data_IF_256329538790
#
_entry.id   IF_256329538790
#
_cell.length_a   1.000
_cell.length_b   1.000
_cell.length_c   1.000
_cell.angle_alpha   90.00
_cell.angle_beta   90.00
_cell.angle_gamma   90.00
#
_symmetry.space_group_name_H-M   'P 1'
#
loop_
_entity.id
_entity.type
_entity.pdbx_description
1 polymer ?
#
# COMPACT_ATOMS: atom_id res chain seq x y z
N UNK A 1 -4.28 -26.15 -14.57
CA UNK A 1 -3.76 -26.45 -13.48
C UNK A 1 -2.90 -27.95 -13.80
N UNK A 2 -1.54 -27.84 -13.35
CA UNK A 2 -0.75 -29.12 -13.89
C UNK A 2 0.11 -29.00 -12.17
N UNK A 3 -0.08 -30.49 -11.66
CA UNK A 3 0.07 -30.46 -10.40
C UNK A 3 1.62 -31.39 -11.09
N UNK A 4 2.41 -31.02 -10.22
CA UNK A 4 4.03 -31.20 -9.85
C UNK A 4 3.78 -32.39 -8.59
N UNK A 5 3.00 -33.64 -9.07
CA UNK A 5 3.57 -34.88 -8.38
C UNK A 5 5.15 -35.10 -7.85
N UNK A 6 5.77 -35.17 -7.07
CA UNK A 6 6.89 -35.38 -6.52
C UNK A 6 7.81 -34.71 -5.22
N UNK A 7 7.27 -33.39 -4.96
CA UNK A 7 7.71 -32.08 -3.92
C UNK A 7 7.38 -31.98 -2.64
N UNK A 8 7.93 -32.45 -1.45
CA UNK A 8 7.10 -32.06 -0.48
C UNK A 8 7.82 -30.84 0.33
N UNK A 9 7.20 -29.88 1.00
CA UNK A 9 7.37 -28.61 1.59
C UNK A 9 7.19 -28.51 2.59
N UNK A 10 7.90 -27.90 3.85
CA UNK A 10 8.31 -27.98 4.95
C UNK A 10 8.28 -26.44 5.28
N UNK A 11 7.94 -25.65 6.49
CA UNK A 11 7.67 -24.21 7.01
C UNK A 11 9.05 -23.84 6.78
N UNK A 12 10.23 -24.43 6.85
CA UNK A 12 11.58 -24.08 7.03
C UNK A 12 12.18 -23.75 5.43
N UNK A 13 11.27 -24.75 4.43
CA UNK A 13 11.45 -24.37 3.19
C UNK A 13 10.88 -23.56 2.04
N UNK A 14 9.48 -23.29 2.80
CA UNK A 14 8.73 -22.39 2.25
C UNK A 14 9.26 -21.02 2.53
N UNK A 15 9.46 -20.07 1.26
CA UNK A 15 9.93 -18.60 1.65
C UNK A 15 9.04 -18.13 2.24
N UNK A 16 9.27 -17.50 3.72
CA UNK A 16 8.30 -16.47 3.87
C UNK A 16 7.71 -15.22 2.74
N UNK A 17 6.65 -15.35 2.69
CA UNK A 17 6.15 -13.75 1.94
C UNK A 17 7.12 -12.84 2.46
N UNK A 18 8.80 -12.45 1.96
CA UNK A 18 9.07 -11.08 2.34
C UNK A 18 8.11 -10.12 0.98
N UNK A 19 8.30 -8.60 1.55
CA UNK A 19 7.66 -7.92 1.10
C UNK A 19 8.61 -7.25 -0.14
N UNK A 20 8.34 -7.20 -1.42
CA UNK A 20 9.12 -7.70 -2.76
C UNK A 20 9.33 -8.46 -3.67
N UNK A 21 9.63 -9.65 -2.49
CA UNK A 21 9.40 -10.80 -3.20
C UNK A 21 7.94 -11.28 -4.62
N UNK A 22 8.50 -11.19 -6.11
CA UNK A 22 7.47 -11.59 -7.15
C UNK A 22 7.85 -12.51 -7.14
N UNK A 23 8.62 -14.01 -6.70
CA UNK A 23 8.56 -14.97 -7.39
C UNK A 23 7.57 -15.48 -6.77
N UNK A 24 6.00 -15.97 -7.13
CA UNK A 24 4.88 -16.97 -6.71
C UNK A 24 5.40 -18.45 -7.24
N UNK A 25 5.96 -19.17 -6.25
CA UNK A 25 6.05 -19.97 -6.58
C UNK A 25 4.72 -21.35 -6.68
N UNK A 26 4.51 -21.37 -8.02
CA UNK A 26 3.58 -22.16 -7.93
C UNK A 26 2.91 -23.81 -7.31
N UNK A 27 2.05 -23.69 -5.93
CA UNK A 27 1.61 -24.82 -5.55
C UNK A 27 1.31 -25.74 -6.68
N UNK A 28 1.25 -26.87 -6.36
CA UNK A 28 0.55 -27.87 -5.37
C UNK A 28 2.20 -28.69 -5.35
N UNK A 29 2.57 -28.57 -3.65
CA UNK A 29 3.10 -29.53 -2.64
C UNK A 29 2.71 -30.38 -1.54
N UNK A 30 2.97 -31.73 -1.26
CA UNK A 30 2.07 -32.37 -0.51
C UNK A 30 2.51 -31.44 0.79
N UNK A 31 1.63 -31.38 1.10
CA UNK A 31 1.74 -30.47 2.51
C UNK A 31 2.15 -32.06 4.09
N UNK A 32 2.92 -32.26 4.68
CA UNK A 32 3.40 -33.15 5.54
C UNK A 32 3.00 -33.10 7.00
N UNK A 33 3.10 -31.62 7.40
CA UNK A 33 3.19 -31.61 8.73
C UNK A 33 2.89 -30.01 9.07
N UNK A 34 2.22 -28.76 8.72
CA UNK A 34 1.50 -27.50 9.22
C UNK A 34 1.50 -27.01 10.79
N UNK A 35 2.40 -26.53 11.43
CA UNK A 35 2.33 -26.04 12.92
C UNK A 35 3.82 -25.35 13.09
N UNK A 36 3.80 -24.47 13.11
CA UNK A 36 4.97 -23.43 14.12
C UNK A 36 4.44 -23.69 15.77
N UNK A 37 5.14 -22.91 16.52
CA UNK A 37 5.59 -21.99 17.40
C UNK A 37 5.43 -20.71 17.24
N UNK A 38 3.99 -20.07 17.24
CA UNK A 38 3.81 -19.15 17.21
C UNK A 38 3.47 -18.47 18.49
N UNK A 39 3.57 -16.71 18.08
CA UNK A 39 3.40 -15.89 19.46
C UNK A 39 4.15 -15.91 20.07
N UNK A 40 5.19 -16.58 20.31
CA UNK A 40 6.58 -15.77 21.05
C UNK A 40 6.78 -14.35 20.74
N UNK A 41 7.18 -13.45 21.78
CA UNK A 41 7.45 -12.12 21.70
C UNK A 41 8.95 -11.49 21.18
N UNK A 42 8.83 -11.49 19.94
CA UNK A 42 10.18 -10.77 19.56
C UNK A 42 10.34 -9.48 19.75
N UNK A 43 11.22 -8.65 20.15
CA UNK A 43 11.53 -6.82 19.95
C UNK A 43 12.32 -6.38 19.00
N UNK A 44 11.75 -6.00 18.13
CA UNK A 44 13.10 -5.41 17.28
C UNK A 44 13.55 -3.54 17.24
N UNK A 45 14.63 -3.85 17.55
CA UNK A 45 15.38 -1.86 17.20
C UNK A 45 14.83 -1.28 16.16
N UNK A 46 14.61 -0.35 16.01
CA UNK A 46 14.16 0.75 14.77
C UNK A 46 14.54 1.42 15.03
N UNK A 47 15.13 2.49 13.91
CA UNK A 47 15.31 3.82 13.73
C UNK A 47 14.30 4.25 13.08
N UNK A 48 13.07 5.70 13.17
CA UNK A 48 12.19 5.89 12.89
C UNK A 48 12.17 7.46 12.13
N UNK A 49 11.73 7.54 11.09
CA UNK A 49 12.04 9.07 10.25
C UNK A 49 11.05 9.90 11.16
N UNK A 50 11.25 11.13 11.29
CA UNK A 50 10.54 12.12 12.08
C UNK A 50 9.27 12.89 10.63
N UNK A 51 7.76 12.56 11.51
CA UNK A 51 7.17 13.34 10.42
C UNK A 51 5.59 13.72 11.16
N UNK A 52 4.94 14.72 10.28
CA UNK A 52 4.00 15.30 11.16
C UNK A 52 2.76 14.91 10.69
N UNK A 53 2.45 13.89 11.86
CA UNK A 53 1.08 13.70 11.77
C UNK A 53 -0.30 14.18 10.75
N UNK A 54 0.00 15.02 11.86
CA UNK A 54 -1.16 16.61 11.05
C UNK A 54 -1.70 16.35 9.77
N UNK A 55 -0.46 16.12 9.52
CA UNK A 55 -0.35 16.16 7.35
C UNK A 55 -1.54 15.70 6.90
N UNK A 56 -1.10 14.14 7.05
CA UNK A 56 -2.34 13.03 6.69
C UNK A 56 -3.58 12.80 7.52
N UNK A 57 -3.87 13.55 8.39
CA UNK A 57 -5.37 14.07 9.22
C UNK A 57 -5.30 15.18 8.47
N UNK A 58 -4.79 15.87 7.70
CA UNK A 58 -5.85 17.25 7.53
C UNK A 58 -6.17 16.89 5.64
N UNK A 59 -4.94 16.05 4.65
CA UNK A 59 -5.34 15.68 3.73
C UNK A 59 -6.69 14.30 3.90
N UNK A 60 -7.03 13.86 4.59
CA UNK A 60 -8.23 13.47 4.89
C UNK A 60 -9.81 13.66 5.07
N UNK A 61 -9.30 15.06 5.94
CA UNK A 61 -10.56 15.64 6.32
C UNK A 61 -10.88 16.92 5.33
N UNK A 62 -10.27 17.08 4.47
CA UNK A 62 -10.37 18.02 3.49
C UNK A 62 -11.03 17.18 2.31
N UNK A 63 -10.39 15.88 1.92
CA UNK A 63 -11.24 14.81 0.85
C UNK A 63 -12.46 14.48 1.57
N UNK A 64 -12.51 14.30 2.57
CA UNK A 64 -14.11 14.27 3.33
C UNK A 64 -15.10 15.10 3.24
N UNK A 65 -14.36 16.61 3.74
CA UNK A 65 -15.54 17.74 3.65
C UNK A 65 -16.06 18.19 1.68
N UNK A 66 -15.47 17.84 1.27
CA UNK A 66 -15.16 18.19 -0.40
C UNK A 66 -16.06 16.74 -0.96
N UNK A 67 -16.48 15.47 -0.28
CA UNK A 67 -16.95 14.48 -0.71
C UNK A 67 -16.49 13.87 -1.64
N UNK A 68 -15.58 14.18 -1.94
CA UNK A 68 -14.19 13.39 -2.43
C UNK A 68 -13.16 12.16 -2.00
N UNK A 69 -13.96 11.26 -1.25
CA UNK A 69 -13.27 10.14 -0.49
C UNK A 69 -13.23 8.83 -1.67
N UNK A 70 -12.10 9.32 -2.54
CA UNK A 70 -12.00 8.34 -3.93
C UNK A 70 -10.39 8.68 -3.68
N UNK A 71 -9.80 7.26 -4.09
CA UNK A 71 -8.45 7.11 -4.71
C UNK A 71 -8.09 7.42 -5.60
N UNK A 72 -6.77 8.81 -5.65
CA UNK A 72 -5.81 9.19 -6.69
C UNK A 72 -5.71 8.57 -7.86
N UNK A 73 -5.46 6.92 -7.62
CA UNK A 73 -4.55 6.38 -8.15
C UNK A 73 -5.96 5.58 -8.98
N UNK A 74 -6.49 4.78 -8.72
CA UNK A 74 -7.67 3.87 -8.96
C UNK A 74 -8.95 4.74 -9.37
N UNK A 75 -9.29 5.75 -9.01
CA UNK A 75 -10.76 5.94 -8.26
C UNK A 75 -11.79 5.38 -7.97
N UNK A 76 -10.97 4.12 -7.00
CA UNK A 76 -12.01 3.41 -6.24
C UNK A 76 -12.61 4.40 -4.69
N UNK A 77 -13.84 4.57 -4.72
CA UNK A 77 -14.92 5.28 -3.87
C UNK A 77 -15.47 3.99 -3.07
N UNK A 78 -14.79 4.54 -2.01
CA UNK A 78 -15.51 3.00 -0.50
C UNK A 78 -16.83 3.63 0.15
N UNK A 79 -17.28 4.44 -0.53
CA UNK A 79 -18.52 5.02 0.38
C UNK A 79 -19.85 4.26 0.12
N UNK A 80 -19.71 3.70 -1.34
CA UNK A 80 -21.29 2.60 -2.13
C UNK A 80 -20.66 1.12 -1.68
N UNK A 81 -19.60 1.07 -0.75
CA UNK A 81 -18.79 -0.50 -0.86
C UNK A 81 -18.88 -0.77 0.66
N UNK A 82 -18.41 0.34 1.36
CA UNK A 82 -18.40 0.10 3.11
C UNK A 82 -18.96 1.08 4.25
N UNK A 83 -20.05 1.86 3.44
CA UNK A 83 -20.25 2.97 4.34
C UNK A 83 -19.93 3.95 4.66
N UNK A 84 -19.88 3.87 6.38
CA UNK A 84 -19.43 4.29 7.39
C UNK A 84 -18.04 4.03 7.68
N UNK A 85 -17.63 2.96 7.32
CA UNK A 85 -16.14 1.94 6.89
C UNK A 85 -15.37 2.77 5.86
N UNK A 86 -15.94 3.46 5.91
CA UNK A 86 -14.88 4.46 4.01
C UNK A 86 -13.45 4.55 4.65
N UNK A 87 -13.23 5.52 5.86
CA UNK A 87 -12.61 5.92 6.88
C UNK A 87 -11.09 4.73 6.68
N UNK A 88 -11.46 3.68 6.97
CA UNK A 88 -10.44 2.89 7.13
C UNK A 88 -9.84 2.44 5.78
N UNK A 89 -10.28 2.51 4.40
CA UNK A 89 -10.02 2.43 3.24
C UNK A 89 -8.98 3.13 2.69
N UNK A 90 -8.99 4.28 3.15
CA UNK A 90 -7.92 5.42 2.34
C UNK A 90 -7.12 5.72 3.42
N UNK A 91 -5.70 5.38 2.74
CA UNK A 91 -4.44 6.12 3.15
C UNK A 91 -3.71 7.02 2.91
N UNK A 92 -2.97 7.85 3.60
CA UNK A 92 -2.03 9.33 2.89
C UNK A 92 -0.95 8.40 2.87
N UNK A 93 -0.30 8.76 1.51
CA UNK A 93 0.82 8.31 0.74
C UNK A 93 1.86 9.61 0.69
N UNK A 94 2.85 9.67 0.62
CA UNK A 94 3.92 10.21 0.35
C UNK A 94 4.62 10.09 -1.13
N UNK A 95 3.78 11.35 -1.66
CA UNK A 95 4.19 10.76 -3.66
C UNK A 95 5.75 10.52 -3.48
N UNK A 96 6.54 11.20 -2.79
CA UNK A 96 8.24 11.12 -2.67
C UNK A 96 8.14 10.22 -1.48
N UNK A 97 8.31 8.92 -1.61
CA UNK A 97 9.27 8.39 0.03
C UNK A 97 9.95 9.31 1.05
N UNK A 98 9.70 9.55 2.59
CA UNK A 98 9.94 10.08 3.35
C UNK A 98 11.89 9.33 3.72
N UNK A 99 11.94 7.99 3.50
CA UNK A 99 13.21 7.74 3.29
C UNK A 99 14.38 8.48 2.27
N UNK A 100 13.99 8.99 1.30
CA UNK A 100 14.91 9.69 0.52
C UNK A 100 15.21 11.23 0.55
N UNK A 101 15.14 11.40 1.86
CA UNK A 101 15.76 12.68 2.28
C UNK A 101 14.99 13.57 2.94
N UNK A 102 15.00 14.25 3.94
CA UNK A 102 14.32 15.46 4.67
C UNK A 102 13.88 16.82 4.00
N UNK A 103 13.14 17.32 4.13
CA UNK A 103 12.52 18.46 2.90
C UNK A 103 11.16 18.31 3.96
N UNK A 104 10.70 19.76 3.70
CA UNK A 104 8.93 20.61 3.60
C UNK A 104 8.24 19.38 2.66
N UNK A 105 7.61 19.26 3.54
CA UNK A 105 5.79 18.64 2.38
C UNK A 105 4.60 19.23 2.77
N UNK A 106 4.25 19.49 1.53
CA UNK A 106 2.92 20.09 1.92
C UNK A 106 2.14 18.96 1.13
N UNK A 107 0.58 19.63 1.18
CA UNK A 107 -0.80 18.92 1.03
C UNK A 107 -0.62 17.82 -0.70
N UNK A 108 0.29 18.62 -1.27
CA UNK A 108 0.24 18.54 -2.42
C UNK A 108 1.37 17.33 -3.07
N UNK A 109 2.38 17.06 -2.13
CA UNK A 109 2.87 16.07 -1.39
C UNK A 109 2.62 14.95 -1.39
N UNK A 110 1.14 14.61 -0.92
CA UNK A 110 0.53 13.65 -0.43
C UNK A 110 -0.38 13.10 -1.47
N UNK A 111 -0.70 12.30 -1.10
CA UNK A 111 -1.47 11.21 -2.24
C UNK A 111 -2.57 10.23 -1.55
N UNK A 112 -4.04 10.51 -1.37
CA UNK A 112 -4.87 9.87 -1.04
C UNK A 112 -4.93 8.57 -1.97
N UNK A 113 -5.06 7.60 -1.28
CA UNK A 113 -4.47 5.96 -1.95
C UNK A 113 -5.04 5.19 -1.43
N UNK A 114 -6.15 4.06 -1.50
CA UNK A 114 -7.28 3.03 -1.40
C UNK A 114 -6.24 1.77 -0.67
N UNK A 115 -6.02 1.20 0.50
CA UNK A 115 -5.21 0.11 1.12
C UNK A 115 -4.74 -0.98 -0.03
N UNK A 116 -5.39 -1.18 -1.41
CA UNK A 116 -5.30 -1.89 -2.29
C UNK A 116 -3.61 -1.44 -3.33
N UNK A 117 -4.38 0.02 -3.19
CA UNK A 117 -2.75 1.02 -4.55
C UNK A 117 -1.20 1.16 -3.12
N UNK A 118 -2.04 1.43 -2.11
CA UNK A 118 -0.78 1.54 -0.84
C UNK A 118 -0.03 0.47 -0.67
N UNK A 119 -0.44 -0.85 -0.78
CA UNK A 119 -0.05 -1.70 -0.54
C UNK A 119 0.47 -2.14 -1.99
N UNK A 120 -0.08 -2.04 -2.99
CA UNK A 120 0.98 -2.39 -4.67
C UNK A 120 2.00 -1.03 -4.48
N UNK A 121 2.29 -0.11 -3.96
CA UNK A 121 3.26 0.92 -4.11
C UNK A 121 4.59 0.56 -3.13
N UNK A 122 4.06 0.30 -1.98
CA UNK A 122 4.92 -0.44 -1.39
C UNK A 122 5.57 -1.73 -1.31
N UNK A 123 4.72 -2.47 -2.29
CA UNK A 123 5.43 -4.14 -3.14
C UNK A 123 5.91 -4.42 -4.03
N UNK A 124 5.93 -3.02 -4.64
CA UNK A 124 6.93 -2.64 -5.52
C UNK A 124 8.57 -2.11 -5.35
N UNK A 125 8.44 -1.90 -3.99
CA UNK A 125 9.70 -1.52 -2.99
C UNK A 125 9.70 0.07 -3.57
N UNK A 126 8.81 0.61 -3.26
CA UNK A 126 8.64 2.04 -3.00
C UNK A 126 8.79 3.00 -3.87
N UNK A 127 8.35 2.76 -4.72
CA UNK A 127 8.22 3.40 -6.16
C UNK A 127 7.19 4.65 -6.07
N UNK A 128 8.02 5.76 -6.45
CA UNK A 128 7.52 7.04 -6.65
C UNK A 128 5.62 7.23 -7.10
N UNK A 129 5.31 7.65 -6.33
CA UNK A 129 3.86 7.88 -6.91
C UNK A 129 3.37 8.11 -8.24
N UNK A 130 4.20 9.11 -9.10
CA UNK A 130 4.10 9.36 -10.27
C UNK A 130 4.67 7.74 -11.08
N UNK A 131 5.49 7.26 -10.78
CA UNK A 131 5.90 6.51 -11.59
C UNK A 131 4.68 4.92 -11.52
N UNK A 132 4.12 5.04 -10.40
CA UNK A 132 3.07 4.07 -9.77
C UNK A 132 1.59 4.56 -11.19
N UNK A 133 1.65 5.76 -10.85
CA UNK A 133 0.74 6.05 -11.72
C UNK A 133 0.81 5.89 -13.46
N UNK A 134 2.52 6.47 -14.01
CA UNK A 134 2.38 6.24 -15.32
C UNK A 134 2.37 4.64 -16.03
N UNK A 135 2.68 3.66 -15.03
CA UNK A 135 2.46 2.32 -15.07
C UNK A 135 1.78 1.65 -14.80
N UNK A 136 0.46 2.05 -14.02
CA UNK A 136 -0.91 1.33 -14.27
C UNK A 136 -2.13 2.06 -13.85
N UNK A 137 -2.30 3.69 -14.25
CA UNK A 137 -2.92 4.71 -14.30
C UNK A 137 -2.47 5.46 -15.21
N UNK A 138 -2.13 5.52 -16.59
CA UNK A 138 -1.45 6.35 -17.17
C UNK A 138 -2.36 7.46 -17.66
N UNK A 139 -3.88 7.42 -17.75
CA UNK A 139 -4.73 8.32 -17.83
C UNK A 139 -5.07 8.97 -16.78
N UNK A 140 -3.98 9.14 -15.64
CA UNK A 140 -3.99 10.10 -14.17
C UNK A 140 -2.76 10.50 -14.50
N UNK A 141 -1.76 9.93 -15.31
CA UNK A 141 -0.23 10.37 -14.94
C UNK A 141 -0.58 12.19 -15.33
N UNK A 142 -0.04 13.55 -14.36
CA UNK A 142 0.52 14.61 -14.85
C UNK A 142 -0.64 15.16 -14.73
N UNK A 143 -1.91 14.50 -14.14
CA UNK A 143 -3.05 15.44 -13.80
C UNK A 143 -2.92 15.94 -12.43
N UNK A 144 -3.08 17.05 -12.07
CA UNK A 144 -2.70 17.89 -11.12
C UNK A 144 -3.96 17.16 -9.81
N UNK A 145 -3.34 17.55 -8.69
CA UNK A 145 -4.66 16.90 -7.48
C UNK A 145 -5.62 17.15 -7.94
N UNK A 146 -6.99 15.72 -7.52
CA UNK A 146 -7.96 16.56 -7.92
C UNK A 146 -8.95 16.87 -7.06
N UNK A 147 -8.33 17.29 -6.00
CA UNK A 147 -8.49 18.04 -4.60
C UNK A 147 -7.97 19.82 -4.38
N UNK A 148 -7.31 19.85 -5.48
CA UNK A 148 -6.72 20.86 -5.49
C UNK A 148 -7.64 22.25 -6.89
N UNK A 149 -8.60 21.73 -7.50
CA UNK A 149 -9.15 22.73 -8.42
C UNK A 149 -10.31 22.55 -7.67
N UNK A 150 -11.32 23.81 -7.39
CA UNK A 150 -12.17 24.10 -7.30
C UNK A 150 -13.33 23.07 -7.66
N UNK A 151 -14.77 23.00 -7.17
CA UNK A 151 -15.91 22.45 -7.65
C UNK A 151 -16.29 23.37 -9.01
#
# INVERSE_FOLDING_TARGET
MLIIRGRTASLDSLPARREGCRDFEMLPVEIEQFGAREGARKRHLSTSISRHSNLAVFKRAHAKANGRMECEACRFAGLSAYGEAIDCCFEVHHKRHLHKGERITAMEDLALVCANCHNAIHGLGDIEFDAFLKRFHPERAGKVDFFLEPP
#
